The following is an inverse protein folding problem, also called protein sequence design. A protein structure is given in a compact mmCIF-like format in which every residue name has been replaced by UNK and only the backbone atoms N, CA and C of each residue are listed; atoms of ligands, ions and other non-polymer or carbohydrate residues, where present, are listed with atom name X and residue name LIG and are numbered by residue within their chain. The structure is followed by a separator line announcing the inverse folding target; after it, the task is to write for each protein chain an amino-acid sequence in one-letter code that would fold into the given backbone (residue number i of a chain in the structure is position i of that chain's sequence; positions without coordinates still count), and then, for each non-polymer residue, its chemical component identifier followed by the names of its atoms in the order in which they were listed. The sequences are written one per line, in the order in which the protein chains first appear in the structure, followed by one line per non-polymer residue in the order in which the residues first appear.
data_IF_811514509785
#
_entry.id   IF_811514509785
#
_cell.length_a   1.000
_cell.length_b   1.000
_cell.length_c   1.000
_cell.angle_alpha   90.00
_cell.angle_beta   90.00
_cell.angle_gamma   90.00
#
_symmetry.space_group_name_H-M   'P 1'
#
loop_
_entity.id
_entity.type
_entity.pdbx_description
1 polymer ?
#
# COMPACT_ATOMS: atom_id res chain seq x y z
N UNK A 1 16.32 -7.52 -2.71
CA UNK A 1 15.62 -6.48 -2.93
C UNK A 1 15.98 -5.83 -1.40
N UNK A 2 16.03 -4.11 -1.83
CA UNK A 2 16.25 -3.20 -0.72
C UNK A 2 15.01 -2.96 -0.22
N UNK A 3 14.74 -2.81 0.87
CA UNK A 3 13.62 -2.57 1.79
C UNK A 3 13.00 -1.30 1.10
N UNK A 4 11.54 -1.14 1.46
CA UNK A 4 11.00 0.41 1.23
C UNK A 4 11.75 1.16 2.46
N UNK A 5 12.06 2.71 1.75
CA UNK A 5 12.49 3.32 2.89
C UNK A 5 11.54 4.12 3.92
N UNK A 6 12.16 3.46 5.19
CA UNK A 6 11.10 3.90 6.26
C UNK A 6 10.97 5.36 5.90
N UNK A 7 10.80 6.40 5.42
CA UNK A 7 10.86 7.54 5.38
C UNK A 7 9.32 7.70 4.54
N UNK A 8 8.85 6.66 4.08
CA UNK A 8 7.12 6.59 2.98
C UNK A 8 6.30 6.11 4.46
N UNK A 9 6.97 5.82 5.55
CA UNK A 9 5.98 5.02 6.37
C UNK A 9 5.34 5.93 7.62
N UNK A 10 4.33 5.82 8.35
CA UNK A 10 4.07 6.64 9.02
C UNK A 10 2.37 7.10 8.81
N UNK A 11 1.68 7.70 10.29
CA UNK A 11 0.18 8.04 10.11
C UNK A 11 -0.18 9.28 9.10
N UNK A 12 1.44 10.38 8.66
CA UNK A 12 0.79 11.56 8.39
C UNK A 12 1.04 12.14 6.67
N UNK A 13 0.03 12.59 6.64
CA UNK A 13 0.43 13.47 4.83
C UNK A 13 1.49 12.85 4.24
N UNK A 14 1.19 12.48 3.17
CA UNK A 14 2.40 11.72 2.02
C UNK A 14 3.12 10.37 2.74
N UNK A 15 2.22 9.90 3.30
CA UNK A 15 2.72 8.47 3.48
C UNK A 15 1.88 7.34 2.75
N UNK A 16 2.29 6.08 3.12
CA UNK A 16 1.43 4.73 2.46
C UNK A 16 0.46 4.77 3.20
N UNK A 17 -0.81 5.08 2.23
CA UNK A 17 -2.10 4.09 3.35
C UNK A 17 -2.04 2.63 2.76
N UNK A 18 -2.99 1.83 3.32
CA UNK A 18 -2.67 0.23 3.28
C UNK A 18 -4.42 0.26 3.75
N UNK A 19 -5.14 -0.61 3.28
CA UNK A 19 -6.46 -1.10 3.75
C UNK A 19 -5.84 -2.48 3.76
N UNK A 20 -6.44 -3.25 5.04
CA UNK A 20 -5.78 -4.47 5.58
C UNK A 20 -6.96 -5.70 6.11
N UNK A 21 -6.46 -6.31 6.10
CA UNK A 21 -7.93 -7.48 7.06
C UNK A 21 -7.19 -7.41 8.73
N UNK A 22 -7.32 -6.98 9.41
CA UNK A 22 -7.00 -6.80 10.91
C UNK A 22 -7.15 -8.38 11.65
N UNK A 23 -8.06 -9.05 11.58
CA UNK A 23 -8.19 -10.12 11.91
C UNK A 23 -10.14 -10.20 12.43
N UNK A 24 -10.79 -9.27 12.28
CA UNK A 24 -11.96 -8.97 12.60
C UNK A 24 -12.67 -8.51 11.36
N UNK A 25 -12.25 -7.00 10.68
CA UNK A 25 -12.78 -7.15 9.19
C UNK A 25 -11.40 -6.31 8.56
N UNK A 26 -12.24 -5.39 7.33
CA UNK A 26 -10.92 -4.75 6.67
C UNK A 26 -11.19 -3.56 6.90
N UNK A 27 -9.73 -2.60 7.56
CA UNK A 27 -9.76 -1.70 7.96
C UNK A 27 -9.08 -0.98 7.38
N UNK A 28 -9.14 0.78 7.10
CA UNK A 28 -8.00 1.21 6.62
C UNK A 28 -6.62 1.84 7.70
N UNK A 29 -5.39 1.52 7.42
CA UNK A 29 -4.49 2.18 8.21
C UNK A 29 -3.19 2.42 7.65
N UNK A 30 -1.97 2.81 8.58
CA UNK A 30 -0.55 2.75 7.54
C UNK A 30 0.13 2.02 7.90
N UNK A 31 1.54 2.18 6.95
CA UNK A 31 2.40 0.94 7.09
C UNK A 31 3.23 1.66 8.37
N UNK A 32 3.90 0.55 9.19
CA UNK A 32 4.33 1.00 10.34
C UNK A 32 5.84 0.86 10.01
N UNK A 33 5.91 -0.24 9.45
CA UNK A 33 7.59 -1.13 9.04
C UNK A 33 7.14 -2.18 7.95
N UNK A 34 8.03 -2.47 7.14
CA UNK A 34 8.12 -3.34 6.63
C UNK A 34 9.35 -5.20 7.43
N UNK A 35 8.86 -6.00 7.56
CA UNK A 35 9.77 -6.88 8.01
C UNK A 35 9.58 -8.29 6.83
N UNK A 36 9.40 -8.23 5.70
CA UNK A 36 9.95 -9.13 4.54
C UNK A 36 9.72 -8.66 3.33
N UNK A 37 9.52 -9.02 2.55
CA UNK A 37 9.02 -9.05 0.83
C UNK A 37 7.36 -8.86 0.99
N UNK A 38 7.23 -8.18 0.63
CA UNK A 38 5.36 -8.17 0.42
C UNK A 38 5.27 -7.99 1.85
N UNK A 39 5.52 -7.99 3.27
CA UNK A 39 5.27 -8.50 4.44
C UNK A 39 5.37 -7.06 5.44
N UNK A 40 4.30 -6.56 5.71
CA UNK A 40 4.50 -5.41 6.55
C UNK A 40 3.64 -5.62 7.64
N UNK A 41 4.10 -4.27 8.44
CA UNK A 41 3.35 -4.41 10.02
C UNK A 41 2.63 -2.88 9.75
N UNK A 42 1.05 -2.79 10.12
CA UNK A 42 0.42 -1.92 9.97
C UNK A 42 -0.48 -1.62 11.09
N UNK A 43 -0.87 -0.63 11.27
CA UNK A 43 -1.53 0.30 12.46
C UNK A 43 -2.83 1.35 12.01
N UNK A 44 -4.01 1.05 12.48
CA UNK A 44 -5.31 1.86 11.47
C UNK A 44 -4.91 3.34 11.98
N UNK A 45 -5.69 3.79 11.32
CA UNK A 45 -5.47 5.47 10.94
C UNK A 45 -6.09 5.83 12.54
N UNK A 46 -7.00 5.39 13.17
CA UNK A 46 -8.15 6.00 14.53
C UNK A 46 -6.39 6.02 15.47
N UNK A 47 -5.40 6.32 15.62
CA UNK A 47 -3.94 6.05 16.55
C UNK A 47 -4.49 4.79 17.56
N UNK A 48 -4.56 3.86 17.09
CA UNK A 48 -4.77 2.81 18.09
C UNK A 48 -3.63 2.12 18.02
N UNK A 49 -2.91 1.37 19.14
CA UNK A 49 -1.92 0.73 19.08
C UNK A 49 -1.72 -0.58 19.05
N UNK A 50 -3.16 -1.00 18.07
CA UNK A 50 -3.00 -2.27 17.45
C UNK A 50 -2.21 -2.45 16.22
N UNK A 51 -0.94 -3.42 16.78
CA UNK A 51 -0.12 -3.19 15.16
C UNK A 51 -0.60 -4.81 14.60
N UNK A 52 -0.75 -5.28 13.35
CA UNK A 52 -1.41 -6.39 12.51
C UNK A 52 -0.16 -6.56 12.13
N UNK A 53 0.00 -7.57 11.20
CA UNK A 53 0.92 -8.12 10.52
C UNK A 53 0.42 -8.63 9.01
N UNK A 54 0.51 -8.00 7.79
CA UNK A 54 0.06 -8.48 6.95
C UNK A 54 0.71 -8.89 5.82
N UNK A 55 0.63 -9.51 4.84
CA UNK A 55 0.93 -9.69 3.49
C UNK A 55 0.30 -8.96 1.88
N UNK A 56 0.99 -8.39 1.48
CA UNK A 56 0.71 -7.68 0.37
C UNK A 56 -0.11 -8.92 -0.73
N UNK A 57 -1.62 -8.48 -1.08
CA UNK A 57 -2.00 -9.25 -1.87
C UNK A 57 -1.51 -9.26 -3.57
N UNK A 58 -1.39 -10.65 -3.91
CA UNK A 58 -0.88 -10.76 -5.18
C UNK A 58 -1.13 -10.76 -6.40
N UNK A 59 -2.94 -11.22 -5.69
CA UNK A 59 -3.93 -11.16 -7.22
C UNK A 59 -5.05 -10.07 -6.86
N UNK A 60 -5.71 -9.90 -8.18
CA UNK A 60 -6.77 -8.86 -8.25
C UNK A 60 -7.77 -9.31 -6.78
N UNK A 61 -8.05 -10.52 -7.29
CA UNK A 61 -9.79 -11.35 -6.49
C UNK A 61 -9.06 -10.54 -5.18
N UNK A 62 -7.92 -11.34 -4.49
CA UNK A 62 -7.26 -11.33 -3.14
C UNK A 62 -7.56 -9.68 -2.89
N UNK A 63 -6.77 -8.60 -3.84
CA UNK A 63 -6.76 -7.26 -3.09
C UNK A 63 -7.86 -6.95 -2.90
N UNK A 64 -9.33 -7.18 -3.96
CA UNK A 64 -10.47 -6.50 -3.41
C UNK A 64 -11.20 -7.46 -2.62
N UNK A 65 -10.96 -8.33 -2.38
CA UNK A 65 -11.85 -9.24 -0.53
C UNK A 65 -10.54 -9.79 0.17
N UNK A 66 -10.04 -8.86 0.73
CA UNK A 66 -8.96 -9.44 1.93
C UNK A 66 -9.37 -9.99 2.68
N UNK A 67 -8.92 -11.12 2.94
CA UNK A 67 -9.27 -12.32 3.81
C UNK A 67 -7.95 -11.75 5.07
N UNK A 68 -8.01 -12.53 6.17
CA UNK A 68 -7.16 -12.46 7.48
C UNK A 68 -5.98 -12.19 6.90
N UNK A 69 -4.95 -11.55 7.56
CA UNK A 69 -3.37 -11.47 6.63
C UNK A 69 -3.01 -10.90 5.86
N UNK A 70 -4.47 -10.31 4.78
CA UNK A 70 -4.11 -10.12 3.96
C UNK A 70 -3.71 -8.14 3.92
N UNK A 71 -3.10 -7.60 2.81
CA UNK A 71 -4.09 -6.40 2.83
C UNK A 71 -3.51 -5.90 1.29
N UNK A 72 -3.49 -4.81 1.27
CA UNK A 72 -3.50 -4.03 -0.11
C UNK A 72 -3.14 -2.61 -0.25
N UNK A 73 -2.08 -2.16 -0.90
CA UNK A 73 -1.94 -0.88 -1.02
C UNK A 73 -2.79 -0.15 -2.69
N UNK A 74 -3.51 0.78 -2.26
CA UNK A 74 -4.01 1.62 -3.40
C UNK A 74 -3.75 2.62 -4.05
N UNK A 75 -3.49 2.63 -5.24
CA UNK A 75 -2.94 3.32 -6.40
C UNK A 75 -4.09 3.74 -7.04
N UNK A 76 -3.63 5.29 -7.71
CA UNK A 76 -4.38 5.70 -8.58
C UNK A 76 -4.15 6.39 -9.79
N UNK A 77 -4.32 5.95 -11.26
CA UNK A 77 -2.95 6.82 -11.81
C UNK A 77 -3.23 8.22 -11.87
N UNK A 78 -2.44 9.09 -12.10
CA UNK A 78 -2.18 10.44 -11.85
C UNK A 78 -3.22 11.15 -13.08
N UNK A 79 -4.25 11.72 -12.40
CA UNK A 79 -5.40 12.04 -13.31
C UNK A 79 -6.91 11.45 -13.65
N UNK A 80 -6.85 10.04 -13.25
CA UNK A 80 -7.48 9.18 -13.25
C UNK A 80 -8.15 8.84 -11.57
N UNK A 81 -9.69 8.72 -12.10
CA UNK A 81 -10.66 7.95 -10.78
C UNK A 81 -10.14 6.27 -10.66
N UNK A 82 -9.58 5.69 -11.53
CA UNK A 82 -9.11 4.50 -11.72
C UNK A 82 -8.56 3.79 -10.32
N UNK A 83 -8.82 3.01 -9.69
CA UNK A 83 -8.43 2.71 -8.61
C UNK A 83 -7.39 1.35 -8.99
N UNK A 84 -6.15 0.95 -8.84
CA UNK A 84 -5.48 -0.04 -9.20
C UNK A 84 -4.57 -0.19 -7.60
N UNK A 85 -4.84 -1.70 -7.75
CA UNK A 85 -3.84 -2.67 -6.59
C UNK A 85 -2.78 -3.11 -6.76
N UNK A 86 -1.67 -2.65 -5.99
CA UNK A 86 -0.14 -2.83 -5.97
C UNK A 86 0.16 -4.44 -5.13
N UNK A 87 0.66 -4.92 -6.47
CA UNK A 87 0.94 -6.55 -6.10
C UNK A 87 2.66 -6.88 -5.64
N UNK A 88 3.74 -5.93 -6.07
CA UNK A 88 5.07 -5.88 -5.65
C UNK A 88 5.38 -4.88 -5.88
N UNK A 89 6.63 -4.30 -4.78
CA UNK A 89 7.68 -3.16 -5.19
C UNK A 89 8.73 -3.35 -5.24
N UNK A 90 9.52 -2.59 -6.17
CA UNK A 90 10.90 -3.24 -6.69
C UNK A 90 11.54 -2.10 -7.10
N UNK A 91 12.71 -1.08 -6.93
CA UNK A 91 13.65 -0.50 -7.30
C UNK A 91 12.60 0.82 -8.20
N UNK A 92 11.90 1.26 -7.03
CA UNK A 92 11.30 2.04 -7.35
C UNK A 92 10.01 2.09 -9.00
N UNK A 93 9.61 1.08 -9.08
CA UNK A 93 8.66 0.43 -9.46
C UNK A 93 7.76 -0.51 -9.39
N UNK A 94 6.62 -0.26 -9.24
CA UNK A 94 5.39 -0.85 -8.72
C UNK A 94 4.54 -1.20 -9.97
N UNK A 95 4.99 -3.08 -9.88
CA UNK A 95 3.77 -3.79 -10.38
C UNK A 95 2.30 -4.01 -10.15
N UNK A 96 1.65 -3.84 -11.01
CA UNK A 96 0.07 -3.95 -10.40
C UNK A 96 -0.67 -5.24 -10.71
N UNK A 97 -1.38 -5.89 -9.54
CA UNK A 97 -2.69 -7.09 -10.19
C UNK A 97 -2.70 -7.08 -11.79
N UNK A 98 -2.98 -6.12 -12.17
CA UNK A 98 -3.42 -5.89 -14.03
C UNK A 98 -2.55 -5.97 -14.68
N UNK A 99 -1.27 -6.52 -14.27
CA UNK A 99 -0.10 -6.18 -15.33
C UNK A 99 0.25 -5.17 -15.64
N UNK A 100 0.49 -4.37 -15.16
CA UNK A 100 0.79 -2.46 -15.69
C UNK A 100 2.23 -2.52 -14.67
N UNK A 101 3.56 -2.46 -15.26
CA UNK A 101 4.32 -1.67 -14.60
C UNK A 101 4.66 -0.16 -14.73
N UNK A 102 4.79 0.24 -13.34
CA UNK A 102 4.54 1.86 -13.03
C UNK A 102 5.77 2.61 -12.30
N UNK A 103 6.52 3.65 -13.42
CA UNK A 103 7.60 4.13 -12.25
C UNK A 103 6.86 5.06 -10.70
N UNK A 104 8.00 4.98 -9.86
CA UNK A 104 7.38 5.35 -8.73
C UNK A 104 7.85 6.77 -8.39
N UNK A 105 6.63 8.04 -8.01
CA UNK A 105 6.67 8.94 -7.17
C UNK A 105 5.31 9.17 -6.28
N UNK A 106 6.05 9.63 -5.08
CA UNK A 106 4.99 9.88 -3.95
C UNK A 106 4.87 11.42 -3.90
N UNK A 107 3.31 11.27 -3.77
CA UNK A 107 2.37 12.49 -4.10
C UNK A 107 2.49 13.75 -3.48
N UNK A 108 2.53 15.00 -3.70
CA UNK A 108 3.02 16.00 -3.07
C UNK A 108 1.88 16.98 -1.62
N UNK A 109 2.29 17.67 -0.79
CA UNK A 109 1.50 18.03 -0.18
C UNK A 109 -0.20 18.43 0.25
N UNK A 110 -0.18 18.77 -1.79
CA UNK A 110 -1.72 18.60 -2.08
C UNK A 110 -2.37 17.61 -2.08
N UNK A 111 -2.27 16.25 -2.42
CA UNK A 111 -2.40 15.43 -2.13
C UNK A 111 -2.35 13.81 -1.53
N UNK A 112 -2.08 14.13 0.08
CA UNK A 112 -1.61 13.41 0.78
C UNK A 112 -1.90 11.58 0.96
N UNK A 113 -0.74 10.82 0.68
CA UNK A 113 -1.42 9.91 0.16
C UNK A 113 -1.66 9.00 -1.09
N UNK A 114 -1.34 9.59 -2.01
CA UNK A 114 -1.75 9.52 -3.47
C UNK A 114 -0.31 8.98 -4.42
N UNK A 115 -0.51 7.61 -4.59
CA UNK A 115 1.04 7.16 -5.99
C UNK A 115 0.76 7.92 -7.00
N UNK A 116 1.22 8.52 -7.27
CA UNK A 116 1.70 9.11 -8.89
C UNK A 116 1.82 8.07 -9.60
N UNK A 117 1.21 6.90 -10.71
CA UNK A 117 1.73 6.57 -11.15
C UNK A 117 1.98 7.20 -12.76
N UNK A 118 3.24 7.35 -13.17
CA UNK A 118 3.64 7.87 -14.65
C UNK A 118 3.93 6.31 -15.28
N UNK A 119 3.40 5.63 -16.45
CA UNK A 119 4.05 5.13 -17.22
C UNK A 119 4.82 5.44 -17.67
N UNK A 120 5.72 3.84 -17.70
CA UNK A 120 7.21 3.78 -18.68
C UNK A 120 6.87 3.47 -19.93
#
# INVERSE_FOLDING_TARGET
MKPISNVNFGNSAGKIKMSYHDGSAVVDGYIVKQIGTGRFVCAPLANSTTQSTVVLASSTPAATTLTTGLGTIKGSEFGSNAVQHVSVIRGATCVTTEGHTYSWNIGDATKPGFLGLASI
#
